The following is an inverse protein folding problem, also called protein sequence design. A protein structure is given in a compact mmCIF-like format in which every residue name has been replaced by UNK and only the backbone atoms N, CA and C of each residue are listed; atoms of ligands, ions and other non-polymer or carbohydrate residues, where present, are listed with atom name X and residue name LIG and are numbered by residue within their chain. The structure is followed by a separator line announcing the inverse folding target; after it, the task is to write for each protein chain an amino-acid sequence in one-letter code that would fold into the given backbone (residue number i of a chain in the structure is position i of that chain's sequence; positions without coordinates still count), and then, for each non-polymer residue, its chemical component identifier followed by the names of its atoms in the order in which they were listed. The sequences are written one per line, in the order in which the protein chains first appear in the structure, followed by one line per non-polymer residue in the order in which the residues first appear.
data_IF_547584346678
#
_entry.id   IF_547584346678
#
_cell.length_a   1.000
_cell.length_b   1.000
_cell.length_c   1.000
_cell.angle_alpha   90.00
_cell.angle_beta   90.00
_cell.angle_gamma   90.00
#
_symmetry.space_group_name_H-M   'P 1'
#
loop_
_entity.id
_entity.type
_entity.pdbx_description
1 polymer ?
#
# COMPACT_ATOMS: atom_id res chain seq x y z
N UNK A 1 -15.46 -23.21 -0.31
CA UNK A 1 -14.90 -24.52 -1.29
C UNK A 1 -15.32 -24.22 -2.59
N UNK A 2 -14.78 -23.84 -3.48
CA UNK A 2 -15.11 -23.99 -5.12
C UNK A 2 -15.52 -25.57 -5.46
N UNK A 3 -16.98 -25.38 -5.85
CA UNK A 3 -17.74 -26.91 -6.89
C UNK A 3 -16.14 -27.39 -7.92
N UNK A 4 -15.60 -26.22 -8.61
CA UNK A 4 -14.18 -26.99 -9.16
C UNK A 4 -13.23 -26.31 -9.00
N UNK A 5 -11.77 -27.46 -9.07
CA UNK A 5 -10.97 -26.67 -8.21
C UNK A 5 -10.37 -25.64 -9.46
N UNK A 6 -9.68 -24.24 -9.08
CA UNK A 6 -8.84 -23.29 -9.54
C UNK A 6 -8.47 -23.62 -10.76
N UNK A 7 -7.99 -24.70 -10.75
CA UNK A 7 -7.13 -25.50 -12.08
C UNK A 7 -7.28 -26.17 -13.16
N UNK A 8 -8.69 -26.28 -12.67
CA UNK A 8 -9.17 -27.26 -13.95
C UNK A 8 -10.06 -26.76 -14.87
N UNK A 9 -8.96 -27.19 -15.86
CA UNK A 9 -9.34 -26.70 -17.35
C UNK A 9 -10.38 -27.83 -17.84
N UNK A 10 -11.78 -27.87 -18.15
CA UNK A 10 -12.37 -28.73 -18.90
C UNK A 10 -11.83 -29.19 -20.17
N UNK A 11 -11.40 -28.11 -21.13
CA UNK A 11 -11.16 -27.85 -22.31
C UNK A 11 -9.83 -29.24 -22.30
N UNK A 12 -9.00 -29.02 -21.31
CA UNK A 12 -7.45 -29.59 -21.25
C UNK A 12 -7.76 -31.15 -21.23
N UNK A 13 -8.71 -31.23 -20.31
CA UNK A 13 -9.33 -32.55 -19.86
C UNK A 13 -10.37 -33.65 -20.60
N UNK A 14 -10.52 -32.81 -21.55
CA UNK A 14 -11.71 -33.53 -22.75
C UNK A 14 -10.64 -33.50 -23.97
N UNK A 15 -9.41 -32.74 -24.16
CA UNK A 15 -8.75 -33.08 -25.06
C UNK A 15 -7.63 -33.92 -25.09
N UNK A 16 -6.94 -34.50 -23.63
CA UNK A 16 -6.37 -35.24 -23.35
C UNK A 16 -7.31 -36.57 -23.84
N UNK A 17 -8.64 -36.85 -23.17
CA UNK A 17 -9.04 -38.11 -23.13
C UNK A 17 -9.58 -38.44 -25.25
N UNK A 18 -9.30 -37.61 -25.71
CA UNK A 18 -9.95 -37.67 -27.21
C UNK A 18 -8.81 -38.94 -28.09
N UNK A 19 -7.68 -38.78 -27.72
CA UNK A 19 -6.64 -39.87 -28.07
C UNK A 19 -6.58 -41.07 -27.61
N UNK A 20 -7.49 -41.31 -26.34
CA UNK A 20 -7.48 -42.56 -25.76
C UNK A 20 -8.49 -43.20 -26.26
N UNK A 21 -9.14 -43.16 -26.95
CA UNK A 21 -10.18 -43.99 -27.86
C UNK A 21 -9.57 -44.95 -28.66
N UNK A 22 -9.74 -45.63 -29.41
CA UNK A 22 -9.36 -47.11 -30.11
C UNK A 22 -9.71 -46.41 -31.95
N UNK A 23 -11.11 -46.35 -31.34
CA UNK A 23 -12.09 -46.22 -33.34
C UNK A 23 -12.11 -44.63 -33.30
N UNK A 24 -11.98 -44.46 -34.91
CA UNK A 24 -11.97 -43.33 -35.64
C UNK A 24 -13.00 -42.71 -35.10
N UNK A 25 -14.29 -43.02 -36.08
CA UNK A 25 -15.85 -43.07 -35.69
C UNK A 25 -16.23 -42.81 -34.24
N UNK A 26 -15.81 -43.44 -33.35
CA UNK A 26 -15.98 -42.85 -31.65
C UNK A 26 -15.21 -41.70 -31.19
N UNK A 27 -14.24 -41.65 -31.89
CA UNK A 27 -13.59 -40.31 -31.93
C UNK A 27 -14.29 -39.13 -32.05
N UNK A 28 -14.95 -39.35 -33.30
CA UNK A 28 -15.32 -37.87 -34.09
C UNK A 28 -16.82 -37.87 -33.15
N UNK A 29 -17.33 -38.90 -32.79
CA UNK A 29 -19.04 -38.85 -32.28
C UNK A 29 -18.66 -38.55 -30.81
N UNK A 30 -17.15 -38.68 -30.11
CA UNK A 30 -17.26 -38.07 -28.58
C UNK A 30 -16.60 -37.05 -28.71
N UNK A 31 -16.10 -36.35 -29.63
CA UNK A 31 -15.94 -34.86 -29.92
C UNK A 31 -17.12 -33.93 -30.04
N UNK A 32 -18.19 -34.66 -30.98
CA UNK A 32 -19.19 -33.21 -31.57
C UNK A 32 -20.09 -33.71 -30.48
N UNK A 33 -20.68 -34.62 -29.99
CA UNK A 33 -21.57 -35.13 -28.72
C UNK A 33 -21.14 -35.02 -27.66
N UNK A 34 -20.06 -35.49 -26.88
CA UNK A 34 -19.76 -35.69 -25.57
C UNK A 34 -18.85 -34.00 -25.17
N UNK A 35 -17.66 -33.95 -26.11
CA UNK A 35 -16.79 -33.02 -25.89
C UNK A 35 -17.50 -31.94 -25.82
N UNK A 36 -18.15 -31.46 -26.76
CA UNK A 36 -18.98 -29.98 -26.90
C UNK A 36 -20.07 -30.00 -26.27
N UNK A 37 -21.23 -31.02 -25.81
CA UNK A 37 -22.38 -30.95 -24.59
C UNK A 37 -21.43 -30.60 -23.46
N UNK A 38 -20.74 -31.54 -23.55
CA UNK A 38 -20.14 -31.93 -21.65
C UNK A 38 -19.16 -30.26 -21.29
N UNK A 39 -18.42 -29.23 -22.32
CA UNK A 39 -17.61 -28.48 -22.15
C UNK A 39 -19.02 -26.95 -22.12
N UNK A 40 -20.09 -27.08 -22.84
CA UNK A 40 -21.10 -25.95 -22.94
C UNK A 40 -22.09 -26.45 -21.43
N UNK A 41 -22.33 -27.64 -20.78
CA UNK A 41 -23.11 -27.63 -19.62
C UNK A 41 -22.26 -27.37 -18.91
N UNK A 42 -20.70 -27.59 -19.02
CA UNK A 42 -19.63 -26.88 -17.66
C UNK A 42 -19.71 -26.04 -17.89
N UNK A 43 -19.74 -25.35 -18.76
CA UNK A 43 -20.20 -23.57 -18.87
C UNK A 43 -20.86 -22.65 -18.21
N UNK A 44 -22.16 -23.30 -18.95
CA UNK A 44 -23.34 -23.20 -18.21
C UNK A 44 -23.28 -23.11 -16.69
N UNK A 45 -23.03 -24.31 -16.16
CA UNK A 45 -23.03 -24.82 -14.76
C UNK A 45 -22.20 -24.00 -13.98
N UNK A 46 -21.28 -23.70 -14.76
CA UNK A 46 -19.88 -22.70 -13.89
C UNK A 46 -20.51 -21.16 -14.14
N UNK A 47 -21.17 -20.63 -15.36
CA UNK A 47 -21.57 -19.46 -15.25
C UNK A 47 -23.02 -19.20 -14.31
N UNK A 48 -23.79 -20.25 -13.55
CA UNK A 48 -24.86 -20.37 -13.19
C UNK A 48 -24.26 -20.30 -11.52
N UNK A 49 -23.67 -21.10 -11.27
CA UNK A 49 -22.84 -21.00 -9.73
C UNK A 49 -22.30 -19.59 -9.78
N UNK A 50 -21.36 -19.26 -10.45
CA UNK A 50 -20.83 -17.83 -10.65
C UNK A 50 -21.77 -16.57 -10.20
N UNK A 51 -22.74 -16.60 -11.12
CA UNK A 51 -23.59 -15.99 -10.79
C UNK A 51 -25.00 -16.12 -9.33
N UNK A 52 -24.95 -17.34 -8.88
CA UNK A 52 -25.49 -17.02 -7.69
C UNK A 52 -25.11 -16.87 -6.81
N UNK A 53 -23.23 -17.02 -6.59
CA UNK A 53 -22.26 -16.89 -6.20
C UNK A 53 -22.34 -15.20 -5.48
N UNK A 54 -22.72 -14.45 -7.47
CA UNK A 54 -22.58 -13.22 -7.00
C UNK A 54 -23.91 -12.43 -6.37
N UNK A 55 -24.63 -12.98 -6.92
CA UNK A 55 -26.11 -12.86 -6.17
C UNK A 55 -25.93 -12.92 -4.38
N UNK A 56 -25.76 -13.95 -3.78
CA UNK A 56 -25.32 -14.49 -2.90
C UNK A 56 -24.60 -13.12 -2.08
N UNK A 57 -23.55 -13.02 -2.72
CA UNK A 57 -22.43 -11.91 -2.00
C UNK A 57 -22.86 -10.45 -2.10
N UNK A 58 -23.85 -10.19 -3.05
CA UNK A 58 -24.16 -8.90 -3.00
C UNK A 58 -25.93 -8.61 -1.96
N UNK A 59 -26.28 -10.00 -1.75
CA UNK A 59 -27.06 -10.14 -0.97
C UNK A 59 -26.93 -10.35 0.79
N UNK A 60 -25.38 -10.50 0.77
CA UNK A 60 -24.83 -10.37 2.11
C UNK A 60 -24.38 -8.91 2.41
N UNK A 61 -24.20 -8.31 3.91
CA UNK A 61 -24.05 -7.45 4.18
C UNK A 61 -22.24 -6.97 4.22
N UNK A 62 -22.32 -6.40 3.47
CA UNK A 62 -20.38 -5.93 2.94
C UNK A 62 -20.18 -4.96 4.33
N UNK A 63 -19.01 -5.27 4.99
CA UNK A 63 -18.80 -4.68 5.58
C UNK A 63 -17.97 -3.59 4.81
N UNK A 64 -17.76 -2.17 5.51
CA UNK A 64 -17.68 -1.24 5.05
C UNK A 64 -16.18 -1.30 5.18
N UNK A 65 -15.38 -1.36 4.04
CA UNK A 65 -13.77 -1.17 4.21
C UNK A 65 -13.08 0.00 4.02
N UNK A 66 -11.85 -0.16 4.09
CA UNK A 66 -11.02 0.96 3.75
C UNK A 66 -11.04 0.81 2.14
N UNK A 67 -10.86 1.95 1.05
CA UNK A 67 -10.82 1.57 0.44
C UNK A 67 -9.18 0.69 -0.02
N UNK A 68 -8.63 0.41 -1.07
CA UNK A 68 -7.43 -0.04 -1.49
C UNK A 68 -5.96 0.66 -1.59
N UNK A 69 -5.54 1.00 -1.36
CA UNK A 69 -4.37 1.85 -1.20
C UNK A 69 -3.54 1.05 -2.20
N UNK A 70 -3.09 1.82 -3.80
CA UNK A 70 -2.11 1.22 -4.11
C UNK A 70 -0.83 2.43 -4.29
N UNK A 71 0.46 2.50 -3.96
CA UNK A 71 1.50 2.97 -4.44
C UNK A 71 2.19 2.55 -4.94
N UNK A 72 3.16 3.33 -5.42
CA UNK A 72 4.46 3.38 -6.63
C UNK A 72 5.40 4.38 -6.27
N UNK A 73 6.71 4.13 -7.01
CA UNK A 73 7.60 5.14 -6.87
C UNK A 73 8.63 5.15 -8.17
N UNK A 74 8.27 6.26 -8.87
CA UNK A 74 8.55 6.76 -10.35
C UNK A 74 9.98 8.10 -10.09
N UNK A 75 11.20 7.97 -11.52
CA UNK A 75 12.13 8.93 -11.38
C UNK A 75 11.10 10.31 -11.59
N UNK A 76 11.36 11.33 -11.03
CA UNK A 76 10.31 12.24 -11.47
C UNK A 76 10.76 12.87 -12.55
N UNK A 77 11.57 12.45 -13.57
CA UNK A 77 11.62 13.37 -14.79
C UNK A 77 11.10 11.77 -15.49
N UNK A 78 10.60 10.87 -15.50
CA UNK A 78 9.83 9.71 -16.03
C UNK A 78 7.89 10.13 -15.75
N UNK A 79 8.08 10.71 -14.68
CA UNK A 79 6.26 10.77 -14.36
C UNK A 79 5.40 11.66 -15.59
N UNK A 80 4.23 10.84 -15.72
CA UNK A 80 3.30 11.33 -17.29
C UNK A 80 2.31 12.20 -16.10
N UNK A 81 2.68 13.52 -16.80
CA UNK A 81 1.50 14.11 -15.73
C UNK A 81 0.10 14.00 -16.51
N UNK A 82 -0.49 13.47 -17.40
CA UNK A 82 -1.16 12.88 -17.84
C UNK A 82 -1.95 11.47 -17.23
N UNK A 83 -1.12 10.79 -16.00
CA UNK A 83 -1.66 9.49 -15.23
C UNK A 83 -2.71 10.16 -15.07
N UNK A 84 -4.30 9.36 -15.01
CA UNK A 84 -5.00 9.53 -14.51
C UNK A 84 -5.09 8.59 -13.05
N UNK A 85 -4.78 7.48 -12.78
CA UNK A 85 -4.58 6.65 -12.07
C UNK A 85 -3.46 6.92 -10.54
N UNK A 86 -1.94 7.01 -10.76
CA UNK A 86 -1.25 7.52 -9.87
C UNK A 86 -1.08 9.02 -9.81
N UNK A 87 -1.15 9.58 -8.51
CA UNK A 87 -0.74 10.99 -8.23
C UNK A 87 0.64 11.09 -7.67
N UNK A 88 1.52 12.30 -7.02
CA UNK A 88 2.23 12.30 -6.50
C UNK A 88 1.70 12.68 -5.11
N UNK A 89 2.02 11.88 -4.49
CA UNK A 89 1.52 12.05 -2.82
C UNK A 89 1.81 13.64 -2.41
N UNK A 90 2.76 14.58 -2.29
CA UNK A 90 2.76 15.92 -2.47
C UNK A 90 2.98 16.80 -4.24
N UNK A 91 2.47 17.69 -4.28
CA UNK A 91 2.27 18.24 -5.43
C UNK A 91 3.50 19.19 -5.26
N UNK A 92 3.85 19.19 -4.50
CA UNK A 92 4.95 20.20 -4.30
C UNK A 92 6.49 19.16 -5.04
N UNK A 93 6.26 18.15 -4.68
CA UNK A 93 7.37 17.04 -5.11
C UNK A 93 7.70 17.45 -7.00
N UNK A 94 6.91 18.32 -7.22
CA UNK A 94 6.89 18.45 -9.10
C UNK A 94 7.87 19.45 -9.48
N UNK A 95 8.20 20.63 -7.73
CA UNK A 95 9.11 21.63 -7.62
C UNK A 95 10.64 21.02 -7.45
N UNK A 96 11.53 21.76 -8.70
CA UNK A 96 12.51 21.69 -8.19
C UNK A 96 13.49 21.66 -7.02
N UNK A 97 13.90 21.20 -6.34
CA UNK A 97 14.48 21.81 -5.07
C UNK A 97 15.63 23.27 -5.37
N UNK A 98 15.58 24.35 -4.63
CA UNK A 98 17.07 25.13 -4.87
C UNK A 98 17.60 25.29 -3.66
N UNK A 99 18.50 24.66 -3.77
CA UNK A 99 20.02 24.86 -2.93
C UNK A 99 20.13 26.59 -2.66
N UNK A 100 19.91 27.48 -1.46
CA UNK A 100 21.01 28.47 -1.26
C UNK A 100 22.08 28.37 -0.66
N UNK A 101 23.24 28.06 -1.22
CA UNK A 101 24.79 28.39 -1.23
C UNK A 101 24.99 28.56 0.29
N UNK A 102 24.49 29.85 0.13
CA UNK A 102 25.32 30.77 1.20
C UNK A 102 24.46 30.19 2.97
N UNK A 103 23.03 29.97 3.03
CA UNK A 103 22.43 29.08 4.24
C UNK A 103 23.49 27.72 4.27
N UNK A 104 23.83 27.22 3.29
CA UNK A 104 24.09 25.91 3.33
C UNK A 104 25.69 26.05 3.44
N UNK A 105 26.40 26.82 3.60
CA UNK A 105 27.96 27.39 3.83
C UNK A 105 27.81 28.20 5.70
N UNK A 106 26.62 28.38 5.64
CA UNK A 106 26.33 29.24 6.73
C UNK A 106 26.11 27.88 8.14
N UNK A 107 25.13 27.27 7.72
CA UNK A 107 24.60 26.02 8.45
C UNK A 107 26.15 25.08 9.08
N UNK A 108 26.28 24.94 7.54
CA UNK A 108 27.87 23.92 7.74
C UNK A 108 28.95 24.58 8.83
N UNK A 109 29.39 25.49 8.83
CA UNK A 109 30.26 26.36 9.25
C UNK A 109 29.66 26.77 10.72
N UNK A 110 28.34 26.59 11.02
CA UNK A 110 28.00 26.54 12.58
C UNK A 110 27.69 25.49 13.36
N UNK A 111 27.99 24.01 12.31
CA UNK A 111 28.01 22.38 12.50
C UNK A 111 26.72 22.23 12.21
N UNK A 112 25.82 22.94 12.14
CA UNK A 112 24.08 22.41 11.30
C UNK A 112 24.54 21.10 10.11
N UNK A 113 23.95 20.16 10.21
CA UNK A 113 23.56 19.89 8.94
C UNK A 113 22.59 20.27 7.85
N UNK A 114 22.88 20.67 7.04
CA UNK A 114 21.65 21.85 5.70
C UNK A 114 21.38 20.59 4.87
N UNK A 115 20.08 20.33 4.30
CA UNK A 115 19.11 19.50 3.50
C UNK A 115 19.87 19.59 1.98
N UNK A 116 19.63 18.65 1.12
CA UNK A 116 20.23 18.98 -0.30
C UNK A 116 18.90 18.22 -1.09
N UNK A 117 18.67 17.23 -1.05
CA UNK A 117 17.27 16.41 -1.49
C UNK A 117 17.40 15.03 -1.22
N UNK A 118 16.09 14.22 -1.46
CA UNK A 118 15.36 13.30 -1.19
C UNK A 118 16.13 12.19 -2.44
N UNK A 119 16.43 11.00 -2.13
CA UNK A 119 17.12 10.35 -2.72
C UNK A 119 15.76 8.63 -1.95
N UNK A 120 16.25 7.62 -3.15
CA UNK A 120 15.42 6.28 -2.25
C UNK A 120 16.52 5.18 -2.33
N UNK A 121 16.98 4.25 -2.08
CA UNK A 121 17.48 3.66 -1.87
C UNK A 121 17.18 1.90 -1.84
N UNK A 122 17.40 0.96 -3.14
CA UNK A 122 16.52 -0.35 -3.70
C UNK A 122 17.52 -1.14 -3.00
N UNK A 123 17.68 -1.59 -1.27
CA UNK A 123 17.90 -2.32 -0.54
C UNK A 123 17.17 -3.21 0.44
N UNK A 124 17.76 -4.07 0.49
CA UNK A 124 16.79 -4.93 1.45
C UNK A 124 16.59 -4.15 2.81
N UNK A 125 15.29 -4.18 3.90
CA UNK A 125 15.44 -3.20 4.87
C UNK A 125 16.46 -3.52 5.62
N UNK A 126 17.10 -5.26 6.25
CA UNK A 126 18.31 -5.12 7.38
C UNK A 126 19.79 -4.25 6.26
N UNK A 127 19.50 -4.35 5.35
CA UNK A 127 21.19 -3.65 5.06
C UNK A 127 21.33 -2.14 5.39
N UNK A 128 19.64 -2.06 4.93
CA UNK A 128 18.98 -0.04 5.15
C UNK A 128 19.57 0.21 6.80
N UNK A 129 18.99 -0.76 7.98
CA UNK A 129 18.75 -0.83 8.92
C UNK A 129 20.29 -1.10 9.73
N UNK A 130 21.30 -1.32 8.94
CA UNK A 130 22.36 -1.36 9.45
C UNK A 130 23.14 -0.95 9.25
N UNK A 131 22.76 0.17 7.82
CA UNK A 131 23.35 1.59 7.64
C UNK A 131 23.10 3.02 8.16
N UNK A 132 21.84 2.83 8.85
CA UNK A 132 21.47 3.69 9.61
C UNK A 132 22.11 3.53 11.01
N UNK A 133 22.56 2.39 11.46
CA UNK A 133 23.00 2.39 12.86
C UNK A 133 24.29 2.87 12.64
N UNK A 134 25.28 2.36 11.46
CA UNK A 134 26.70 2.71 11.41
C UNK A 134 26.96 4.03 11.53
N UNK A 135 25.92 5.03 11.25
CA UNK A 135 26.13 6.80 11.45
C UNK A 135 26.82 7.35 10.29
N UNK A 136 27.00 6.22 9.08
CA UNK A 136 27.56 6.39 8.19
C UNK A 136 28.01 7.74 7.51
N UNK A 137 29.25 8.35 7.33
CA UNK A 137 29.43 9.36 6.11
C UNK A 137 29.97 9.28 4.85
N UNK A 138 28.92 9.72 4.14
CA UNK A 138 30.02 9.40 2.94
C UNK A 138 30.47 10.55 1.91
N UNK A 139 31.56 10.44 1.55
CA UNK A 139 32.31 11.49 0.76
C UNK A 139 31.54 11.71 -0.84
N UNK A 140 31.85 12.90 -1.32
CA UNK A 140 31.04 13.32 -2.90
C UNK A 140 31.62 15.06 -3.23
N UNK A 141 30.82 15.33 -3.68
CA UNK A 141 31.19 16.46 -4.74
C UNK A 141 30.46 17.34 -5.07
N UNK A 142 30.27 19.37 -4.37
CA UNK A 142 29.55 19.68 -4.84
C UNK A 142 30.02 20.84 -5.66
N UNK A 143 29.22 20.63 -7.00
CA UNK A 143 30.16 21.58 -8.64
C UNK A 143 29.00 22.80 -8.20
N UNK A 144 29.65 23.87 -8.38
CA UNK A 144 29.62 25.45 -8.25
C UNK A 144 29.75 26.14 -9.52
N UNK A 145 29.21 26.92 -10.04
CA UNK A 145 29.81 28.10 -11.12
C UNK A 145 31.17 27.60 -11.29
N UNK A 146 32.17 28.17 -10.44
CA UNK A 146 33.49 28.28 -10.83
C UNK A 146 34.26 26.57 -10.36
N UNK A 147 34.12 26.06 -9.94
CA UNK A 147 34.38 24.69 -9.61
C UNK A 147 33.78 23.75 -9.32
N UNK A 148 34.56 22.74 -8.13
CA UNK A 148 34.21 21.52 -7.46
C UNK A 148 35.08 21.31 -6.20
N UNK A 149 33.92 21.45 -5.54
CA UNK A 149 34.16 21.18 -3.98
C UNK A 149 34.09 19.97 -3.67
N UNK A 150 35.46 19.46 -2.55
CA UNK A 150 34.56 18.15 -1.53
C UNK A 150 33.95 18.20 -0.25
N UNK A 151 32.80 17.05 -0.35
CA UNK A 151 32.01 16.97 0.71
C UNK A 151 31.80 16.44 1.06
N UNK A 152 31.32 16.17 2.53
CA UNK A 152 30.93 14.72 3.54
C UNK A 152 29.61 15.16 3.51
N UNK A 153 28.67 13.81 3.08
CA UNK A 153 26.71 13.61 3.96
C UNK A 153 27.05 12.92 4.53
N UNK A 154 25.34 12.99 4.64
CA UNK A 154 24.83 11.93 5.84
C UNK A 154 23.29 11.61 5.23
N UNK A 155 22.59 10.50 5.75
CA UNK A 155 21.31 10.12 5.68
C UNK A 155 20.51 9.95 6.50
N UNK A 156 19.27 10.47 6.33
CA UNK A 156 18.40 10.43 7.19
C UNK A 156 17.05 9.61 6.73
N UNK A 157 16.46 8.68 7.27
CA UNK A 157 15.21 8.52 6.78
C UNK A 157 14.22 9.72 6.98
N UNK A 158 13.40 10.02 5.26
CA UNK A 158 12.59 10.90 4.94
C UNK A 158 11.29 10.52 5.50
N UNK A 159 10.81 11.04 6.75
CA UNK A 159 9.24 10.96 7.79
C UNK A 159 8.34 11.43 7.15
N UNK A 160 8.68 12.21 5.78
CA UNK A 160 7.48 13.12 5.33
C UNK A 160 6.26 12.35 5.60
N UNK A 161 6.87 11.53 4.82
CA UNK A 161 5.66 10.30 3.76
C UNK A 161 4.96 9.36 4.57
N UNK A 162 5.85 8.92 5.66
CA UNK A 162 4.71 8.33 6.68
C UNK A 162 4.16 9.52 7.19
N UNK A 163 4.87 10.76 8.05
CA UNK A 163 3.28 11.18 8.39
C UNK A 163 1.98 11.40 7.83
N UNK A 164 2.15 11.10 6.43
CA UNK A 164 1.09 11.45 5.39
C UNK A 164 0.26 10.09 5.29
N UNK A 165 0.92 8.97 5.86
CA UNK A 165 -0.21 7.82 6.19
C UNK A 165 -0.21 7.88 7.84
N UNK A 166 -0.04 8.46 8.25
CA UNK A 166 -0.54 8.83 9.96
C UNK A 166 -1.40 9.46 9.78
N UNK A 167 -1.86 10.63 8.87
CA UNK A 167 -2.76 11.85 8.62
C UNK A 167 -4.03 10.55 8.02
N UNK A 168 -3.81 9.44 7.49
CA UNK A 168 -4.64 8.85 6.61
C UNK A 168 -5.26 7.70 7.57
N UNK A 169 -4.71 7.28 9.03
CA UNK A 169 -5.36 6.85 10.58
C UNK A 169 -6.46 8.04 10.82
N UNK A 170 -6.36 8.89 11.09
CA UNK A 170 -7.08 9.80 11.88
C UNK A 170 -8.43 9.78 10.50
N UNK A 171 -7.89 10.08 8.99
CA UNK A 171 -9.37 10.10 7.91
C UNK A 171 -10.23 8.97 8.14
N UNK A 172 -9.45 7.20 8.52
CA UNK A 172 -10.23 5.86 8.76
C UNK A 172 -11.26 6.16 9.48
N UNK A 173 -10.92 6.59 11.08
CA UNK A 173 -11.74 7.11 12.38
C UNK A 173 -12.79 8.04 11.80
N UNK A 174 -12.40 9.24 11.18
CA UNK A 174 -13.06 10.20 10.73
C UNK A 174 -14.62 9.79 9.66
N UNK A 175 -14.46 8.58 8.99
CA UNK A 175 -15.44 7.87 7.72
C UNK A 175 -15.85 6.52 8.78
N UNK A 176 -15.57 6.19 10.16
CA UNK A 176 -16.08 5.31 10.80
C UNK A 176 -15.80 3.92 10.18
N UNK A 177 -14.63 3.67 9.59
CA UNK A 177 -14.17 2.21 9.07
C UNK A 177 -12.93 2.11 10.33
N UNK A 178 -12.72 0.48 10.22
CA UNK A 178 -12.00 -0.04 10.70
C UNK A 178 -10.14 -0.05 9.82
N UNK A 179 -9.68 0.37 10.84
CA UNK A 179 -8.26 0.19 10.00
C UNK A 179 -7.47 -0.53 9.87
N UNK A 180 -6.74 -0.75 8.91
CA UNK A 180 -6.55 -1.86 7.94
C UNK A 180 -4.93 -1.19 7.35
N UNK A 181 -3.55 -1.83 7.72
CA UNK A 181 -2.59 -1.89 7.45
C UNK A 181 -2.31 -1.05 5.94
N UNK A 182 -1.56 -0.32 5.23
CA UNK A 182 -1.27 -0.04 4.07
C UNK A 182 0.09 -0.66 3.49
N UNK A 183 -0.18 -1.22 2.64
CA UNK A 183 1.20 -1.78 1.99
C UNK A 183 1.98 -0.14 1.27
N UNK A 184 2.91 0.65 1.98
CA UNK A 184 3.67 1.52 1.89
C UNK A 184 5.33 1.17 1.54
N UNK A 185 5.58 0.09 1.17
CA UNK A 185 7.17 -0.19 1.54
C UNK A 185 8.05 1.30 0.77
N UNK A 186 7.99 1.66 -0.49
CA UNK A 186 8.63 2.43 -0.69
C UNK A 186 9.25 3.37 0.01
N UNK A 187 8.25 4.02 0.88
CA UNK A 187 8.05 5.43 1.86
C UNK A 187 8.95 5.02 3.03
N UNK A 188 9.51 3.43 3.10
CA UNK A 188 10.29 3.46 4.55
C UNK A 188 12.02 3.25 4.11
N UNK A 189 12.13 3.11 2.20
CA UNK A 189 13.59 3.37 1.98
C UNK A 189 14.10 4.74 1.09
N UNK A 190 12.89 6.16 1.58
CA UNK A 190 13.22 7.67 1.31
C UNK A 190 14.50 8.04 2.43
N UNK A 191 15.23 8.83 1.66
CA UNK A 191 16.77 9.13 2.81
C UNK A 191 16.45 10.45 2.34
N UNK A 192 16.62 11.52 3.28
CA UNK A 192 16.90 12.68 3.12
C UNK A 192 18.56 12.68 2.77
N UNK A 193 19.39 13.32 2.10
CA UNK A 193 20.85 13.51 2.18
C UNK A 193 21.11 15.23 2.53
N UNK A 194 21.94 14.89 3.51
CA UNK A 194 22.20 16.77 4.21
C UNK A 194 23.85 16.77 4.00
N UNK A 195 24.27 17.68 3.71
CA UNK A 195 25.36 17.87 3.98
C UNK A 195 25.92 18.43 4.73
N UNK A 196 27.41 17.91 5.93
CA UNK A 196 27.79 18.48 7.32
C UNK A 196 29.09 18.67 7.53
N UNK A 197 30.18 18.78 6.12
CA UNK A 197 31.27 19.44 5.89
C UNK A 197 31.41 19.36 4.08
N UNK A 198 32.18 20.93 4.22
CA UNK A 198 32.42 21.30 3.11
C UNK A 198 33.98 21.44 3.05
N UNK A 199 34.82 21.48 2.08
CA UNK A 199 36.04 21.87 2.22
C UNK A 199 35.94 23.18 2.02
N UNK A 200 37.22 23.75 1.92
CA UNK A 200 37.39 25.69 1.44
C UNK A 200 36.84 25.94 0.57
N UNK A 201 35.39 26.64 0.74
CA UNK A 201 34.30 27.11 -0.21
C UNK A 201 34.18 28.65 0.04
N UNK A 202 34.93 29.52 -0.49
CA UNK A 202 34.29 31.21 -0.65
C UNK A 202 33.15 31.51 -1.96
N UNK A 203 32.74 32.12 -1.12
CA UNK A 203 31.79 33.48 -1.79
C UNK A 203 30.53 32.74 -2.31
N UNK A 204 29.44 33.34 -2.30
CA UNK A 204 27.90 33.57 -2.96
C UNK A 204 27.44 32.46 -4.32
N UNK A 205 28.23 32.09 -4.65
CA UNK A 205 27.87 31.23 -5.62
C UNK A 205 26.85 29.74 -5.76
N UNK A 206 25.78 29.66 -6.93
CA UNK A 206 24.90 29.09 -7.03
C UNK A 206 25.53 27.55 -7.01
N UNK A 207 24.80 26.83 -6.62
CA UNK A 207 25.15 25.45 -6.40
C UNK A 207 24.32 24.35 -8.26
N UNK A 208 25.30 24.18 -9.03
CA UNK A 208 24.88 23.19 -10.00
C UNK A 208 24.52 22.26 -10.00
N UNK A 209 25.49 21.25 -8.99
CA UNK A 209 25.19 19.94 -8.93
C UNK A 209 25.37 19.16 -7.56
N UNK A 210 24.97 18.74 -6.79
CA UNK A 210 25.32 17.60 -6.11
C UNK A 210 25.66 16.23 -6.18
N UNK A 211 27.01 15.61 -6.45
CA UNK A 211 27.18 14.14 -6.69
C UNK A 211 27.36 13.48 -5.08
N UNK A 212 27.01 12.58 -5.10
CA UNK A 212 26.91 11.56 -3.86
C UNK A 212 27.89 10.76 -4.35
N UNK A 213 28.96 10.04 -3.73
CA UNK A 213 29.81 8.84 -3.71
C UNK A 213 28.58 7.72 -3.72
N UNK A 214 28.12 7.11 -2.65
CA UNK A 214 27.03 6.32 -2.41
C UNK A 214 27.83 5.09 -2.25
N UNK A 215 28.79 4.59 -2.70
CA UNK A 215 29.70 3.49 -2.98
C UNK A 215 29.08 2.39 -3.41
N UNK A 216 28.69 1.57 -2.07
CA UNK A 216 28.08 0.06 -2.34
C UNK A 216 27.03 -0.05 -2.85
N UNK A 217 25.75 1.73 -2.77
CA UNK A 217 24.74 1.85 -2.80
C UNK A 217 24.39 2.30 -3.74
N UNK A 218 26.11 2.91 -4.58
CA UNK A 218 25.49 4.05 -5.68
C UNK A 218 24.65 3.50 -7.22
N UNK A 219 24.70 2.34 -7.53
CA UNK A 219 24.02 1.70 -8.26
C UNK A 219 22.50 1.29 -8.33
N UNK A 220 22.15 1.30 -6.63
CA UNK A 220 20.64 1.16 -5.76
C UNK A 220 19.93 2.24 -5.86
N UNK A 221 20.91 3.44 -6.04
CA UNK A 221 19.85 4.87 -5.90
C UNK A 221 19.10 5.14 -6.88
N UNK A 222 18.17 5.93 -6.62
CA UNK A 222 17.02 5.98 -7.70
C UNK A 222 16.80 8.17 -7.17
N UNK A 223 17.70 8.58 -7.66
CA UNK A 223 17.43 10.43 -7.95
C UNK A 223 16.29 10.92 -7.96
N UNK A 224 15.75 11.71 -7.37
CA UNK A 224 14.56 12.53 -7.46
C UNK A 224 13.25 11.67 -7.80
N UNK A 225 13.29 10.81 -6.59
CA UNK A 225 12.37 9.93 -6.46
C UNK A 225 11.00 10.93 -5.92
N UNK A 226 9.54 10.22 -6.99
CA UNK A 226 8.40 10.79 -6.96
C UNK A 226 7.41 9.73 -6.51
N UNK A 227 7.42 9.38 -4.79
CA UNK A 227 6.17 8.91 -4.50
C UNK A 227 4.58 9.20 -5.09
N UNK A 228 3.86 8.11 -4.97
CA UNK A 228 3.00 8.26 -6.08
C UNK A 228 1.75 7.18 -5.79
N UNK A 229 0.66 7.60 -5.43
CA UNK A 229 -0.90 6.90 -4.91
C UNK A 229 -1.92 7.07 -5.41
N UNK A 230 -2.98 6.05 -5.54
CA UNK A 230 -4.03 6.15 -6.42
C UNK A 230 -5.33 7.15 -5.60
N UNK A 231 -4.72 7.98 -4.56
CA UNK A 231 -5.28 9.13 -3.82
C UNK A 231 -5.43 10.21 -4.55
N UNK A 232 -6.78 11.37 -4.65
CA UNK A 232 -6.52 12.52 -5.09
C UNK A 232 -7.11 13.90 -4.25
N UNK A 233 -7.20 14.63 -3.85
CA UNK A 233 -8.03 15.55 -2.97
C UNK A 233 -8.75 15.81 -4.04
N UNK A 234 -10.32 16.10 -3.61
CA UNK A 234 -11.12 16.60 -4.54
C UNK A 234 -12.17 17.26 -3.46
N UNK A 235 -13.03 18.50 -3.82
CA UNK A 235 -13.90 18.98 -2.75
C UNK A 235 -15.52 18.66 -3.75
N UNK A 236 -16.60 18.26 -3.07
CA UNK A 236 -17.45 18.04 -3.18
C UNK A 236 -18.79 18.62 -3.05
N UNK A 237 -19.29 19.44 -3.42
CA UNK A 237 -20.32 20.19 -3.49
C UNK A 237 -21.32 19.55 -2.64
N UNK A 238 -22.04 20.07 -1.03
CA UNK A 238 -23.17 19.42 -0.52
C UNK A 238 -24.34 20.51 -1.29
N UNK A 239 -25.43 19.82 -0.88
CA UNK A 239 -26.70 20.27 -0.80
C UNK A 239 -26.58 22.04 -0.24
N UNK A 240 -27.96 22.83 -0.79
CA UNK A 240 -28.00 24.01 -0.83
C UNK A 240 -28.69 24.53 1.01
N UNK A 241 -29.18 23.39 1.31
CA UNK A 241 -30.12 23.03 2.47
C UNK A 241 -30.17 21.86 3.14
N UNK A 242 -29.29 21.67 4.08
CA UNK A 242 -29.11 20.41 4.96
C UNK A 242 -30.66 20.13 5.73
N UNK A 243 -31.04 18.82 5.26
CA UNK A 243 -32.54 18.47 6.43
C UNK A 243 -31.75 17.79 7.66
N UNK A 244 -32.86 18.25 8.50
CA UNK A 244 -32.87 17.88 10.03
C UNK A 244 -33.24 16.56 10.03
N UNK A 245 -31.98 15.61 10.69
CA UNK A 245 -32.73 14.20 11.07
C UNK A 245 -33.75 13.88 12.21
N UNK A 246 -33.88 12.76 12.11
CA UNK A 246 -35.29 12.32 12.13
C UNK A 246 -35.04 12.95 14.17
N UNK A 247 -33.64 12.76 14.45
CA UNK A 247 -33.66 13.30 16.09
C UNK A 247 -33.89 14.98 15.85
N UNK A 248 -33.61 15.50 15.23
CA UNK A 248 -33.82 17.02 14.83
C UNK A 248 -32.27 18.06 15.81
N UNK A 249 -31.62 17.13 15.62
CA UNK A 249 -30.13 17.44 16.52
C UNK A 249 -29.07 17.40 15.62
N UNK A 250 -29.27 16.65 14.56
CA UNK A 250 -27.91 16.60 13.48
C UNK A 250 -29.13 17.35 11.99
N UNK A 251 -28.20 17.17 11.02
CA UNK A 251 -28.39 17.55 9.77
C UNK A 251 -28.14 16.27 9.03
N UNK A 252 -28.38 16.44 7.93
CA UNK A 252 -28.18 15.44 6.61
C UNK A 252 -28.16 16.41 5.34
N UNK A 253 -26.54 16.10 4.77
CA UNK A 253 -26.11 16.64 3.84
C UNK A 253 -26.03 15.45 3.15
N UNK A 254 -26.64 15.59 1.66
CA UNK A 254 -26.72 14.60 0.88
C UNK A 254 -25.56 14.91 -0.44
N UNK A 255 -24.87 14.53 -1.31
CA UNK A 255 -24.22 14.81 -2.55
C UNK A 255 -23.90 13.91 -3.31
N UNK A 256 -24.84 14.27 -4.44
CA UNK A 256 -25.45 13.82 -5.60
C UNK A 256 -23.94 12.97 -6.38
N UNK A 257 -24.99 11.54 -6.80
CA UNK A 257 -24.07 10.17 -7.10
C UNK A 257 -23.45 11.27 -8.26
N UNK A 258 -24.24 11.83 -9.44
CA UNK A 258 -23.23 12.50 -10.69
C UNK A 258 -21.72 13.11 -9.97
N UNK A 259 -21.42 13.46 -9.22
CA UNK A 259 -20.68 14.18 -8.93
C UNK A 259 -19.03 13.37 -8.64
N UNK A 260 -19.49 11.86 -8.60
CA UNK A 260 -18.62 11.00 -8.31
C UNK A 260 -18.51 10.03 -9.32
N UNK A 261 -17.35 9.85 -9.73
CA UNK A 261 -16.38 9.24 -11.03
C UNK A 261 -16.70 7.77 -10.72
N UNK A 262 -17.47 7.06 -11.69
CA UNK A 262 -17.51 5.23 -11.55
C UNK A 262 -16.34 4.83 -11.31
N UNK A 263 -16.40 3.34 -10.17
CA UNK A 263 -15.36 2.72 -10.22
C UNK A 263 -14.12 3.18 -9.27
N UNK A 264 -14.20 4.78 -8.78
CA UNK A 264 -13.37 4.93 -7.90
C UNK A 264 -14.41 5.14 -6.62
N UNK A 265 -13.45 5.41 -5.36
CA UNK A 265 -14.04 5.20 -3.85
C UNK A 265 -13.52 6.84 -3.44
N UNK A 266 -14.21 6.43 -2.13
CA UNK A 266 -14.23 8.36 -1.38
C UNK A 266 -14.10 7.99 -0.32
N UNK A 267 -13.33 8.84 0.51
CA UNK A 267 -13.00 9.11 1.67
C UNK A 267 -13.15 10.57 2.15
N UNK A 268 -14.12 10.73 3.37
CA UNK A 268 -14.03 12.29 3.55
C UNK A 268 -12.85 12.77 4.49
N UNK A 269 -12.00 13.53 4.14
CA UNK A 269 -10.41 13.96 4.24
C UNK A 269 -10.66 14.87 5.52
N UNK A 270 -11.65 15.70 5.52
CA UNK A 270 -11.60 17.05 6.74
C UNK A 270 -12.83 17.04 6.92
N UNK A 271 -13.57 17.17 8.18
CA UNK A 271 -14.55 18.13 8.24
C UNK A 271 -14.61 19.08 9.97
N UNK A 272 -14.93 19.85 9.83
CA UNK A 272 -15.13 21.01 10.72
C UNK A 272 -16.15 20.50 11.45
N UNK A 273 -17.01 19.79 11.54
CA UNK A 273 -18.48 19.61 11.81
C UNK A 273 -18.45 18.12 12.78
N UNK A 274 -18.66 17.87 13.53
CA UNK A 274 -18.84 16.69 14.52
C UNK A 274 -20.00 15.79 13.12
N UNK A 275 -19.03 14.43 12.59
CA UNK A 275 -19.71 14.10 11.61
C UNK A 275 -20.57 12.36 12.82
N UNK A 276 -21.59 12.52 12.25
CA UNK A 276 -22.47 11.09 12.98
C UNK A 276 -22.23 9.67 12.54
N UNK A 277 -22.32 9.94 10.54
CA UNK A 277 -22.59 8.33 10.33
C UNK A 277 -22.34 9.42 8.69
N UNK A 278 -21.77 8.62 7.95
CA UNK A 278 -21.51 8.69 6.38
C UNK A 278 -22.72 7.14 5.76
N UNK A 279 -23.31 7.58 4.77
CA UNK A 279 -24.07 6.23 4.43
C UNK A 279 -23.23 6.70 2.67
N UNK A 280 -23.74 5.25 1.32
CA UNK A 280 -24.14 5.45 0.19
C UNK A 280 -25.65 4.96 0.45
N UNK A 281 -26.55 5.45 -0.51
CA UNK A 281 -27.59 4.78 -0.94
C UNK A 281 -27.82 5.04 -2.41
N UNK A 282 -28.47 4.27 -3.51
CA UNK A 282 -28.25 4.76 -4.95
C UNK A 282 -27.58 5.20 -5.46
N UNK A 283 -25.88 5.65 -4.81
CA UNK A 283 -24.82 5.71 -5.89
C UNK A 283 -24.90 7.46 -5.02
N UNK A 284 -25.79 8.09 -4.10
CA UNK A 284 -25.79 9.04 -3.38
C UNK A 284 -25.25 9.15 -1.86
N UNK A 285 -24.62 10.05 -1.50
CA UNK A 285 -23.71 9.82 -0.15
C UNK A 285 -24.20 10.95 0.69
N UNK A 286 -24.65 10.34 1.48
CA UNK A 286 -25.22 11.44 2.87
C UNK A 286 -24.21 11.37 4.09
N UNK A 287 -24.21 12.75 4.44
CA UNK A 287 -23.24 12.69 6.04
C UNK A 287 -24.24 13.54 6.81
N UNK A 288 -24.25 12.56 7.75
CA UNK A 288 -25.23 13.24 9.03
C UNK A 288 -23.90 13.55 10.14
N UNK A 289 -23.98 15.12 10.13
CA UNK A 289 -23.44 15.60 11.12
C UNK A 289 -24.30 16.76 12.10
N UNK A 290 -23.74 18.01 12.50
CA UNK A 290 -24.20 18.92 13.39
C UNK A 290 -24.26 19.58 13.10
N UNK A 291 -23.45 20.56 11.61
CA UNK A 291 -23.55 21.55 10.86
C UNK A 291 -25.00 21.92 9.94
N UNK A 292 -26.07 22.40 10.62
CA UNK A 292 -27.04 23.34 10.05
C UNK A 292 -26.89 24.41 8.34
N UNK A 293 -25.46 24.25 8.48
CA UNK A 293 -25.10 25.73 7.03
C UNK A 293 -24.81 24.35 5.74
N UNK A 294 -24.87 24.80 4.90
CA UNK A 294 -24.43 24.07 3.38
C UNK A 294 -22.86 24.11 3.36
N UNK A 295 -22.41 22.91 3.57
CA UNK A 295 -20.30 22.98 3.31
C UNK A 295 -20.21 22.22 2.24
N UNK A 296 -18.69 22.62 2.03
CA UNK A 296 -18.01 22.44 0.69
C UNK A 296 -17.00 21.20 1.07
N UNK A 297 -17.46 19.77 0.92
CA UNK A 297 -16.80 19.03 1.77
C UNK A 297 -15.92 18.57 0.98
N UNK A 298 -14.45 17.93 1.37
CA UNK A 298 -13.02 18.00 1.08
C UNK A 298 -13.17 16.16 1.04
N UNK A 299 -12.50 15.43 0.20
CA UNK A 299 -12.66 14.01 0.03
C UNK A 299 -10.95 13.89 -0.73
N UNK A 300 -10.65 12.81 -0.20
CA UNK A 300 -9.96 11.76 -1.41
C UNK A 300 -10.74 11.21 -2.02
N UNK A 301 -10.48 11.20 -3.60
CA UNK A 301 -10.86 10.11 -4.29
C UNK A 301 -9.99 9.03 -5.02
N UNK A 302 -10.20 8.01 -4.55
CA UNK A 302 -9.29 6.16 -4.84
C UNK A 302 -9.61 6.42 -6.51
N UNK A 303 -8.82 6.73 -7.76
CA UNK A 303 -8.45 5.87 -8.88
C UNK A 303 -8.37 4.37 -8.52
N UNK A 304 -8.91 3.73 -9.61
CA UNK A 304 -9.27 2.23 -9.66
C UNK A 304 -7.57 1.78 -9.84
N UNK A 305 -7.01 0.38 -9.72
CA UNK A 305 -5.95 0.13 -10.22
C UNK A 305 -5.30 0.02 -11.62
N UNK A 306 -4.56 0.62 -11.94
CA UNK A 306 -4.01 1.31 -13.31
C UNK A 306 -2.47 -0.49 -13.69
N UNK A 307 -3.15 -0.17 -14.41
CA UNK A 307 -1.99 -1.74 -15.42
C UNK A 307 -0.76 -1.50 -14.69
N UNK A 308 -0.26 -2.48 -14.40
CA UNK A 308 0.98 -2.68 -13.90
C UNK A 308 2.12 -2.40 -14.89
N UNK A 309 2.14 -2.80 -16.27
CA UNK A 309 2.60 -2.61 -17.30
C UNK A 309 3.37 -1.38 -17.83
N UNK A 310 2.55 -0.24 -16.97
CA UNK A 310 2.72 1.23 -17.01
C UNK A 310 4.00 2.01 -16.17
N UNK A 311 4.34 1.09 -15.13
CA UNK A 311 5.60 1.69 -14.82
C UNK A 311 6.33 1.00 -13.99
N UNK A 312 7.66 1.42 -14.56
CA UNK A 312 8.73 0.77 -14.11
C UNK A 312 9.16 -0.21 -12.36
N UNK A 313 8.53 0.40 -11.83
CA UNK A 313 8.33 -0.48 -10.34
C UNK A 313 7.07 -1.06 -10.26
N UNK A 314 7.11 -2.41 -9.08
CA UNK A 314 5.92 -2.74 -9.33
C UNK A 314 5.10 -1.58 -7.82
N UNK A 315 3.83 -1.92 -8.87
CA UNK A 315 2.56 -1.74 -7.57
C UNK A 315 2.61 -2.26 -6.31
N UNK A 316 2.48 -1.85 -5.36
CA UNK A 316 2.25 -2.42 -4.21
C UNK A 316 0.81 -1.55 -3.64
N UNK A 317 0.06 -2.85 -3.03
CA UNK A 317 -1.26 -2.52 -2.31
C UNK A 317 -1.78 -3.19 -1.10
N UNK A 318 -2.33 -2.80 -1.21
CA UNK A 318 -2.92 -4.02 0.69
C UNK A 318 -4.61 -4.63 0.33
N UNK A 319 -4.66 -4.38 -1.52
CA UNK A 319 -5.96 -5.08 -1.97
C UNK A 319 -5.97 -6.92 -1.77
N UNK A 320 -7.03 -7.21 -0.79
CA UNK A 320 -7.31 -8.48 -0.47
C UNK A 320 -7.99 -8.91 -1.58
N UNK A 321 -8.52 -10.53 -1.74
CA UNK A 321 -9.15 -11.12 -2.79
C UNK A 321 -10.30 -11.18 -1.81
N UNK A 322 -11.99 -10.56 -2.40
CA UNK A 322 -13.13 -10.74 -2.27
C UNK A 322 -13.73 -12.23 -2.14
N UNK A 323 -13.57 -12.67 -0.89
CA UNK A 323 -14.50 -13.98 -0.97
C UNK A 323 -15.20 -14.17 0.22
N UNK A 324 -16.70 -15.36 -0.07
CA UNK A 324 -17.84 -14.62 0.59
C UNK A 324 -17.43 -15.50 2.21
N UNK A 325 -16.75 -16.36 2.12
CA UNK A 325 -16.03 -16.69 3.56
C UNK A 325 -15.45 -15.61 4.54
N UNK A 326 -14.74 -14.56 3.63
CA UNK A 326 -13.92 -13.56 4.04
C UNK A 326 -15.01 -12.31 4.91
N UNK A 327 -15.99 -12.15 3.86
CA UNK A 327 -16.83 -11.13 4.06
C UNK A 327 -17.49 -11.59 5.26
N UNK A 328 -17.81 -12.82 5.77
CA UNK A 328 -18.93 -13.12 6.84
C UNK A 328 -17.84 -13.14 7.80
N UNK A 329 -16.31 -13.59 7.77
CA UNK A 329 -15.27 -13.62 8.75
C UNK A 329 -15.31 -11.90 9.37
N UNK A 330 -15.00 -11.02 8.27
CA UNK A 330 -15.13 -9.87 8.86
C UNK A 330 -16.38 -9.19 9.73
N UNK A 331 -17.73 -9.32 8.88
CA UNK A 331 -18.58 -9.13 9.04
C UNK A 331 -18.92 -9.92 11.19
N UNK A 332 -18.43 -11.06 11.64
CA UNK A 332 -19.12 -11.77 12.38
C UNK A 332 -18.00 -11.64 13.41
N UNK A 333 -16.57 -11.27 12.94
CA UNK A 333 -15.42 -10.90 13.50
C UNK A 333 -14.63 -12.22 14.25
N UNK A 334 -14.60 -13.44 13.21
CA UNK A 334 -14.39 -14.66 13.87
C UNK A 334 -12.59 -14.69 13.61
N UNK A 335 -12.00 -15.12 14.87
CA UNK A 335 -10.33 -15.04 15.22
C UNK A 335 -9.97 -16.28 14.41
N UNK A 336 -9.06 -16.33 13.71
CA UNK A 336 -7.92 -17.11 13.53
C UNK A 336 -7.92 -18.39 14.57
N UNK A 337 -7.78 -19.11 14.43
CA UNK A 337 -7.67 -20.55 15.52
C UNK A 337 -6.82 -21.78 14.88
N UNK A 338 -6.84 -22.03 13.58
CA UNK A 338 -5.96 -22.75 12.80
C UNK A 338 -4.71 -22.50 12.17
N UNK A 339 -4.00 -23.41 11.82
CA UNK A 339 -2.36 -22.76 10.87
C UNK A 339 -3.22 -22.77 9.11
N UNK A 340 -4.00 -23.52 9.23
CA UNK A 340 -5.42 -23.17 7.13
C UNK A 340 -5.75 -22.03 7.41
N UNK A 341 -6.37 -21.44 8.87
CA UNK A 341 -7.08 -19.94 8.29
C UNK A 341 -5.61 -18.92 8.71
N UNK A 342 -4.34 -18.91 9.33
CA UNK A 342 -3.23 -18.17 8.92
C UNK A 342 -2.66 -17.90 7.35
N UNK A 343 -2.50 -19.66 6.69
CA UNK A 343 -2.58 -19.81 5.27
C UNK A 343 -3.43 -18.88 4.74
N UNK A 344 -4.70 -19.00 4.92
CA UNK A 344 -5.51 -18.27 3.63
C UNK A 344 -6.26 -17.11 4.39
N UNK A 345 -5.49 -16.11 5.39
CA UNK A 345 -4.98 -14.99 6.12
C UNK A 345 -4.09 -14.63 5.59
N UNK A 346 -2.87 -14.78 5.13
CA UNK A 346 -1.66 -14.15 3.79
C UNK A 346 -2.16 -14.37 2.74
N UNK A 347 -2.61 -15.73 2.15
CA UNK A 347 -2.63 -15.92 0.50
C UNK A 347 -4.05 -15.00 -0.10
N UNK A 348 -4.66 -14.16 0.75
CA UNK A 348 -5.65 -13.68 0.46
C UNK A 348 -5.27 -12.20 -0.31
N UNK A 349 -3.93 -11.57 0.72
CA UNK A 349 -3.36 -10.52 -0.06
C UNK A 349 -2.94 -10.77 -1.41
N UNK A 350 -2.99 -9.69 -2.19
CA UNK A 350 -2.42 -9.77 -3.87
C UNK A 350 -0.70 -10.04 -3.30
N UNK A 351 -0.36 -8.94 -2.29
CA UNK A 351 0.70 -9.21 -1.64
C UNK A 351 1.49 -9.85 -1.43
N UNK A 352 1.06 -11.06 -1.50
CA UNK A 352 1.28 -12.44 -1.37
C UNK A 352 1.94 -13.70 -2.33
N UNK A 353 1.91 -12.31 -3.61
CA UNK A 353 2.50 -13.15 -4.82
C UNK A 353 3.92 -13.02 -4.52
N UNK A 354 4.89 -12.13 -3.67
CA UNK A 354 6.53 -11.93 -3.38
C UNK A 354 6.44 -13.08 -2.61
N UNK A 355 5.15 -13.48 -1.59
CA UNK A 355 5.93 -14.59 -0.38
C UNK A 355 5.35 -15.27 0.06
N UNK A 356 5.45 -16.75 0.07
CA UNK A 356 4.71 -17.60 0.99
C UNK A 356 4.69 -17.90 1.71
N UNK A 357 3.67 -17.80 2.78
CA UNK A 357 3.89 -18.25 4.30
C UNK A 357 4.33 -19.89 4.16
N UNK A 358 5.12 -20.21 5.01
CA UNK A 358 5.45 -21.19 5.62
C UNK A 358 5.08 -22.41 7.20
N UNK A 359 5.28 -21.70 7.88
CA UNK A 359 4.86 -22.42 9.13
C UNK A 359 4.93 -20.90 10.10
N UNK A 360 4.36 -20.89 11.62
CA UNK A 360 4.06 -20.41 12.91
C UNK A 360 4.30 -21.06 13.46
N UNK A 361 5.66 -20.59 14.66
CA UNK A 361 5.52 -20.72 15.61
C UNK A 361 5.82 -19.61 17.14
N UNK A 362 5.61 -19.90 18.63
CA UNK A 362 5.74 -19.15 19.61
C UNK A 362 7.08 -19.30 19.87
N UNK A 363 7.88 -18.23 20.19
CA UNK A 363 9.34 -18.50 20.55
C UNK A 363 9.16 -17.09 21.76
N UNK A 364 10.24 -17.16 22.42
CA UNK A 364 10.97 -16.06 23.12
C UNK A 364 11.15 -15.01 22.36
N UNK A 365 11.48 -13.48 22.88
CA UNK A 365 11.00 -12.37 22.59
C UNK A 365 12.91 -12.49 21.68
N UNK A 366 12.39 -12.31 20.53
CA UNK A 366 13.89 -11.77 19.72
C UNK A 366 14.79 -10.53 19.68
N UNK A 367 16.10 -10.72 19.68
CA UNK A 367 16.93 -9.67 19.88
C UNK A 367 16.59 -9.06 18.66
N UNK A 368 16.86 -9.81 17.45
CA UNK A 368 16.95 -8.63 16.16
C UNK A 368 15.97 -8.95 15.69
N UNK A 369 14.82 -8.40 14.63
CA UNK A 369 13.96 -8.86 13.81
C UNK A 369 14.18 -8.55 12.43
N UNK A 370 13.71 -8.53 11.66
CA UNK A 370 13.46 -8.90 9.94
C UNK A 370 12.68 -8.29 9.47
N UNK A 371 11.37 -7.70 10.66
CA UNK A 371 10.15 -6.87 10.41
C UNK A 371 10.21 -5.81 11.32
N UNK A 372 9.73 -4.74 10.55
CA UNK A 372 9.16 -3.75 11.39
C UNK A 372 7.69 -3.22 11.35
N UNK A 373 7.09 -2.68 12.24
CA UNK A 373 6.09 -2.07 12.21
C UNK A 373 5.55 -0.88 11.41
N UNK A 374 4.50 -1.51 10.55
CA UNK A 374 4.12 -0.46 9.67
C UNK A 374 3.84 0.73 10.02
N UNK A 375 3.02 1.13 11.37
CA UNK A 375 2.07 1.43 12.32
C UNK A 375 2.67 2.59 13.14
N UNK A 376 3.68 2.19 13.33
CA UNK A 376 4.79 2.70 14.61
C UNK A 376 3.93 4.18 15.07
N UNK A 377 2.94 4.54 14.45
CA UNK A 377 2.83 5.85 15.03
C UNK A 377 1.52 5.63 15.87
N UNK A 378 0.44 4.23 15.65
CA UNK A 378 -0.66 4.12 16.25
C UNK A 378 -0.59 3.72 17.84
N UNK A 379 -1.05 4.69 18.94
CA UNK A 379 -0.65 4.03 19.93
C UNK A 379 -1.81 3.42 20.11
N UNK A 380 -1.77 2.47 21.10
CA UNK A 380 -3.00 1.30 21.77
C UNK A 380 -2.72 1.55 23.21
N UNK A 381 -3.54 2.65 23.50
CA UNK A 381 -4.46 3.54 24.99
C UNK A 381 -4.45 1.90 26.31
N UNK A 382 -4.90 0.79 26.03
CA UNK A 382 -5.13 -0.03 26.79
C UNK A 382 -4.22 -1.34 26.80
N UNK A 383 -2.91 -1.15 26.04
CA UNK A 383 -1.86 -1.95 26.29
C UNK A 383 -0.91 -2.10 26.73
N UNK A 384 -1.38 -2.61 28.42
CA UNK A 384 -0.78 -2.55 29.60
C UNK A 384 0.68 -3.77 29.87
N UNK A 385 0.66 -4.30 28.90
CA UNK A 385 1.92 -6.00 29.28
C UNK A 385 3.05 -5.66 28.42
N UNK A 386 4.29 -6.53 28.80
CA UNK A 386 5.40 -6.55 28.33
C UNK A 386 4.99 -7.57 27.08
N UNK A 387 5.35 -7.53 26.05
CA UNK A 387 4.82 -9.29 25.23
C UNK A 387 6.22 -9.56 25.08
N UNK A 388 5.94 -10.99 26.77
CA UNK A 388 7.47 -11.66 26.71
C UNK A 388 7.68 -12.47 25.62
N UNK A 389 6.26 -13.22 25.08
CA UNK A 389 6.10 -14.35 24.01
C UNK A 389 6.16 -13.67 22.14
N UNK A 390 6.87 -13.89 21.16
CA UNK A 390 6.74 -13.51 19.81
C UNK A 390 5.92 -15.15 19.22
N UNK A 391 5.29 -14.34 18.03
CA UNK A 391 4.99 -15.13 17.39
C UNK A 391 5.35 -15.09 15.80
N UNK A 392 6.29 -15.77 15.83
CA UNK A 392 7.25 -16.17 14.78
C UNK A 392 6.88 -16.83 13.17
N UNK A 393 6.54 -15.28 12.49
CA UNK A 393 6.04 -16.44 10.69
C UNK A 393 7.25 -16.65 10.17
N UNK A 394 7.31 -17.74 9.12
CA UNK A 394 8.32 -17.86 8.32
C UNK A 394 7.20 -18.01 6.99
N UNK A 395 8.45 -16.71 5.96
CA UNK A 395 8.22 -16.72 5.00
C UNK A 395 9.33 -17.01 3.97
N UNK A 396 8.89 -17.63 2.55
CA UNK A 396 9.69 -18.00 1.55
C UNK A 396 9.35 -16.57 0.77
N UNK A 397 10.57 -16.54 0.16
CA UNK A 397 10.34 -15.63 -1.12
C UNK A 397 10.39 -15.82 -2.58
N UNK A 398 9.39 -15.19 -3.34
CA UNK A 398 9.38 -15.80 -4.49
C UNK A 398 10.47 -15.76 -5.60
N UNK A 399 10.69 -14.44 -5.13
CA UNK A 399 12.31 -14.18 -5.55
C UNK A 399 13.37 -13.48 -4.98
N UNK A 400 14.54 -14.11 -4.28
CA UNK A 400 15.25 -13.80 -3.53
C UNK A 400 15.84 -12.38 -3.22
N UNK A 401 16.14 -12.13 -4.63
CA UNK A 401 16.58 -11.09 -4.85
C UNK A 401 16.08 -9.49 -4.87
N UNK A 402 14.75 -10.11 -4.76
CA UNK A 402 13.66 -8.96 -4.59
C UNK A 402 13.88 -8.21 -3.42
N UNK A 403 14.56 -6.84 -3.64
CA UNK A 403 14.72 -5.62 -2.41
C UNK A 403 13.25 -5.17 -1.68
N UNK A 404 12.56 -5.65 -1.91
CA UNK A 404 11.27 -5.59 -1.09
C UNK A 404 10.18 -6.17 -0.35
N UNK A 405 11.37 -7.42 -0.05
CA UNK A 405 11.01 -8.73 0.41
C UNK A 405 10.55 -8.76 2.03
N UNK A 406 11.42 -8.20 2.85
CA UNK A 406 11.25 -7.83 4.38
C UNK A 406 10.18 -6.68 4.20
N UNK A 407 10.23 -5.68 3.03
CA UNK A 407 8.81 -4.47 3.67
C UNK A 407 7.46 -4.97 3.26
N UNK A 408 7.69 -5.87 2.37
CA UNK A 408 5.82 -6.79 2.35
C UNK A 408 5.91 -7.71 3.54
N UNK A 409 6.57 -8.38 4.21
CA UNK A 409 6.85 -9.14 5.40
C UNK A 409 6.39 -8.24 6.39
N UNK A 410 6.68 -6.98 6.62
CA UNK A 410 6.51 -6.28 7.61
C UNK A 410 5.53 -6.08 7.91
N UNK A 411 4.84 -5.43 6.38
CA UNK A 411 3.00 -5.10 6.00
C UNK A 411 2.26 -6.32 6.19
N UNK A 412 2.86 -7.53 6.14
CA UNK A 412 1.67 -8.72 6.26
C UNK A 412 1.37 -9.17 7.88
N UNK A 413 2.75 -9.08 8.21
CA UNK A 413 3.37 -8.84 10.05
C UNK A 413 2.55 -8.11 10.14
N UNK A 414 2.34 -6.80 10.11
CA UNK A 414 1.57 -5.73 10.99
C UNK A 414 -0.01 -6.22 10.66
N UNK A 415 -0.12 -6.67 10.10
CA UNK A 415 -1.85 -7.02 9.56
C UNK A 415 -2.39 -7.87 10.20
N UNK A 416 -1.44 -8.93 10.41
CA UNK A 416 -1.33 -10.19 11.75
C UNK A 416 -1.58 -10.01 13.33
N UNK A 417 -0.99 -8.72 12.91
CA UNK A 417 -0.68 -8.17 14.61
C UNK A 417 -1.96 -7.78 15.43
N UNK A 418 -2.81 -7.27 14.12
CA UNK A 418 -4.12 -6.81 14.66
C UNK A 418 -5.19 -7.93 15.73
N UNK A 419 -4.64 -9.16 14.57
CA UNK A 419 -4.98 -10.57 15.40
C UNK A 419 -4.64 -10.88 16.71
N UNK A 420 -3.41 -11.15 16.76
CA UNK A 420 -2.89 -11.66 18.09
C UNK A 420 -2.26 -10.49 19.12
N UNK A 421 -2.88 -9.57 19.72
CA UNK A 421 -2.93 -8.93 20.37
C UNK A 421 -1.88 -8.82 21.47
N UNK A 422 -1.65 -10.21 22.29
CA UNK A 422 -1.47 -11.28 23.01
C UNK A 422 -0.01 -11.37 22.71
N UNK A 423 0.62 -11.78 21.47
CA UNK A 423 1.83 -12.05 20.97
C UNK A 423 2.80 -10.88 20.49
N UNK A 424 4.13 -10.40 20.63
CA UNK A 424 4.83 -9.85 19.60
C UNK A 424 4.68 -10.48 18.34
N UNK A 425 4.30 -10.13 16.93
CA UNK A 425 4.23 -10.72 15.75
C UNK A 425 5.48 -10.41 15.52
N UNK A 426 6.44 -11.50 14.03
CA UNK A 426 7.68 -11.56 13.77
C UNK A 426 7.73 -11.80 12.47
N UNK A 427 8.14 -11.82 11.79
CA UNK A 427 8.43 -12.21 10.27
C UNK A 427 10.10 -12.39 10.15
N UNK A 428 10.23 -14.01 9.78
CA UNK A 428 11.50 -14.23 9.36
C UNK A 428 11.54 -14.90 8.05
N UNK A 429 12.49 -14.61 6.61
CA UNK A 429 12.81 -15.01 5.37
C UNK A 429 13.51 -16.40 5.81
N UNK A 430 12.70 -17.62 5.39
CA UNK A 430 13.80 -18.93 5.43
C UNK A 430 14.29 -19.01 3.53
N UNK A 431 15.29 -19.61 3.47
CA UNK A 431 16.02 -19.84 2.40
C UNK A 431 15.12 -21.57 2.34
N UNK A 432 15.17 -21.48 0.94
CA UNK A 432 14.50 -22.81 0.09
C UNK A 432 15.05 -24.21 0.32
#
# INVERSE_FOLDING_TARGET
MGLFDSDFKIDDYVRARIPQLDNLENRDLFKRIVGNLTIDLYKHVKAEYDALEKRVFDESPKATRLPDLITCVVAKDKYDLTDENLFPMFAEDLDDVKVNATEMISAVKAGNAFYLYTCMIRADYLTLKNLLQSGRRFNGVIQHEYGETTAKFILKPNDRYIKKIEEFYAIAELNYLPWRSLNTPYLFKLFDVYVVSIAEWDDETEVVKVTTDFEEFAEKILYKPLPLWNAKPVTIKGNSYPQPAVDRKYFEHYLYANQFQTEHEYLLRHADAIIRNIRRQDGDLYIICDADLPSDWQFYEFAPAPNPADYENPLMTNAQDETFSRNLIEYFGQRIKTHTEIVRFFKSFKASEHLEFVDAKIVGKPANRETYSTEEFIDYEFRTGERINALEFSFRAADENFYLNRDVMSFLVTEIQHLFPEYLCVGKLVRP
#
